data_IF_493375773476
#
_entry.id   IF_493375773476
#
_cell.length_a   1.000
_cell.length_b   1.000
_cell.length_c   1.000
_cell.angle_alpha   90.00
_cell.angle_beta   90.00
_cell.angle_gamma   90.00
#
_symmetry.space_group_name_H-M   'P 1'
#
loop_
_entity.id
_entity.type
_entity.pdbx_description
1 polymer ?
#
# COMPACT_ATOMS: atom_id res chain seq x y z
N UNK A 1 29.24 -3.88 5.57
CA UNK A 1 28.15 -4.07 6.64
C UNK A 1 28.07 -5.07 6.94
N UNK A 2 28.27 -5.98 8.75
CA UNK A 2 27.86 -7.25 9.33
C UNK A 2 26.51 -7.24 9.01
N UNK A 3 26.19 -8.45 9.02
CA UNK A 3 24.66 -8.72 8.67
C UNK A 3 23.82 -8.25 10.18
N UNK A 4 22.65 -7.72 10.06
CA UNK A 4 21.58 -6.87 11.01
C UNK A 4 21.47 -8.50 12.14
N UNK A 5 21.50 -8.44 13.60
CA UNK A 5 21.88 -9.59 14.44
C UNK A 5 20.26 -10.50 13.87
N UNK A 6 19.21 -9.89 13.97
CA UNK A 6 18.19 -10.39 13.60
C UNK A 6 18.49 -11.86 12.18
N UNK A 7 18.52 -11.05 11.39
CA UNK A 7 18.94 -12.27 9.83
C UNK A 7 19.64 -12.69 10.52
N UNK A 8 21.02 -13.09 10.81
CA UNK A 8 21.51 -13.89 11.63
C UNK A 8 21.65 -14.71 12.15
N UNK A 9 20.87 -14.47 13.16
CA UNK A 9 20.43 -15.68 14.10
C UNK A 9 19.06 -16.57 13.65
N UNK A 10 18.33 -15.73 12.77
CA UNK A 10 17.21 -16.52 11.93
C UNK A 10 17.52 -17.41 10.96
N UNK A 11 18.38 -17.02 10.34
CA UNK A 11 19.65 -18.30 9.77
C UNK A 11 19.85 -19.16 10.32
N UNK A 12 20.98 -18.79 11.37
CA UNK A 12 21.57 -20.04 11.82
C UNK A 12 20.00 -20.90 12.83
N UNK A 13 19.66 -20.21 12.93
CA UNK A 13 18.15 -21.19 13.44
C UNK A 13 18.02 -22.13 12.23
N UNK A 14 17.66 -21.78 10.98
CA UNK A 14 17.06 -22.05 10.00
C UNK A 14 18.10 -23.20 9.76
N UNK A 15 19.68 -23.08 9.84
CA UNK A 15 20.51 -24.23 9.46
C UNK A 15 20.88 -25.06 10.64
N UNK A 16 19.69 -24.86 11.72
CA UNK A 16 19.86 -26.08 12.71
C UNK A 16 18.53 -26.49 12.51
N UNK A 17 17.78 -26.49 12.12
CA UNK A 17 16.14 -27.09 11.68
C UNK A 17 16.64 -27.51 9.91
N UNK A 18 18.01 -28.00 9.68
CA UNK A 18 18.05 -28.28 8.65
C UNK A 18 17.34 -27.53 7.22
N UNK A 19 17.27 -26.46 6.92
CA UNK A 19 17.08 -25.45 6.18
C UNK A 19 18.17 -25.45 5.08
N UNK A 20 18.09 -25.93 4.09
CA UNK A 20 18.99 -25.95 2.89
C UNK A 20 18.61 -24.75 1.61
N UNK A 21 17.79 -23.75 2.01
CA UNK A 21 17.61 -22.52 1.30
C UNK A 21 16.46 -21.95 2.02
N UNK A 22 16.99 -19.91 2.08
CA UNK A 22 16.06 -19.17 2.54
C UNK A 22 15.54 -18.34 1.50
N UNK A 23 14.60 -17.78 1.31
CA UNK A 23 14.89 -17.04 0.22
C UNK A 23 13.74 -15.50 0.94
N UNK A 24 14.79 -14.18 0.79
CA UNK A 24 14.09 -12.95 0.94
C UNK A 24 13.43 -12.44 -0.43
N UNK A 25 12.45 -12.27 -0.13
CA UNK A 25 11.23 -12.13 -1.67
C UNK A 25 10.66 -10.52 -1.43
N UNK A 26 11.09 -9.67 -2.42
CA UNK A 26 10.53 -8.30 -2.21
C UNK A 26 10.71 -7.09 -1.61
N UNK A 27 12.63 -7.35 -1.08
CA UNK A 27 13.50 -6.47 -1.10
C UNK A 27 13.19 -5.20 -1.46
N UNK A 28 12.93 -4.08 -0.49
CA UNK A 28 13.02 -2.68 -1.12
C UNK A 28 14.52 -2.54 -1.29
N UNK A 29 14.39 -1.58 -2.29
CA UNK A 29 15.53 -1.09 -2.71
C UNK A 29 16.36 0.26 -1.48
N UNK A 30 15.47 0.77 -0.43
CA UNK A 30 16.12 1.01 0.65
C UNK A 30 15.88 0.26 2.62
N UNK A 31 15.69 -0.89 2.26
CA UNK A 31 16.11 -2.12 2.63
C UNK A 31 17.51 -1.79 3.68
N UNK A 32 17.47 -2.26 4.76
CA UNK A 32 18.87 -2.12 5.86
C UNK A 32 19.51 -3.60 5.05
N UNK A 33 18.90 -4.74 4.56
CA UNK A 33 18.91 -6.26 3.79
C UNK A 33 19.66 -6.43 2.45
N UNK A 34 20.04 -5.40 1.88
CA UNK A 34 20.26 -5.10 0.94
C UNK A 34 22.02 -4.96 0.67
N UNK A 35 22.49 -6.00 -0.18
CA UNK A 35 23.80 -5.64 -0.02
C UNK A 35 24.48 -6.71 1.24
N UNK A 36 23.81 -7.41 2.63
CA UNK A 36 23.74 -8.14 3.88
C UNK A 36 24.71 -9.28 3.34
N UNK A 37 25.66 -9.95 2.93
CA UNK A 37 26.17 -11.23 3.34
C UNK A 37 26.46 -11.93 4.35
N UNK A 38 25.29 -12.92 5.06
CA UNK A 38 25.59 -13.25 5.95
C UNK A 38 26.58 -14.72 6.37
N UNK A 39 26.89 -14.88 7.97
CA UNK A 39 28.40 -15.77 7.81
C UNK A 39 27.74 -17.10 7.58
N UNK A 40 28.78 -17.77 6.85
CA UNK A 40 28.54 -19.08 6.37
C UNK A 40 26.94 -19.71 5.40
N UNK A 41 26.58 -18.46 4.77
CA UNK A 41 25.50 -18.01 3.81
C UNK A 41 26.23 -17.76 2.42
N UNK A 42 25.91 -18.00 1.55
CA UNK A 42 26.22 -17.37 0.25
C UNK A 42 24.47 -16.61 -0.36
N UNK A 43 24.87 -15.78 -0.94
CA UNK A 43 23.90 -15.12 -1.13
C UNK A 43 23.63 -14.77 -2.90
N UNK A 44 22.77 -14.89 -3.89
CA UNK A 44 22.20 -14.08 -4.76
C UNK A 44 21.18 -13.93 -4.73
N UNK A 45 21.62 -12.45 -5.24
CA UNK A 45 20.37 -11.28 -5.56
C UNK A 45 19.52 -11.22 -7.21
N UNK A 46 18.22 -11.17 -7.66
CA UNK A 46 17.77 -11.22 -8.63
C UNK A 46 16.99 -10.20 -8.43
N UNK A 47 16.33 -9.40 -9.59
CA UNK A 47 15.20 -8.69 -9.38
C UNK A 47 13.83 -8.84 -9.23
N UNK A 48 13.12 -8.41 -8.38
CA UNK A 48 11.80 -8.61 -7.74
C UNK A 48 10.95 -7.43 -8.88
N UNK A 49 9.95 -7.82 -7.71
CA UNK A 49 8.60 -6.74 -8.74
C UNK A 49 8.94 -5.45 -8.60
N UNK A 50 8.46 -4.57 -9.59
CA UNK A 50 8.17 -3.29 -9.65
C UNK A 50 6.98 -2.44 -8.94
N UNK A 51 7.57 -1.74 -8.32
CA UNK A 51 7.01 -0.80 -7.63
C UNK A 51 6.77 0.75 -7.77
N UNK A 52 5.62 1.25 -8.30
CA UNK A 52 5.72 2.71 -8.62
C UNK A 52 5.75 3.25 -7.48
N UNK A 53 6.65 4.08 -7.90
CA UNK A 53 6.37 5.07 -6.53
C UNK A 53 6.15 6.76 -7.12
N UNK A 54 5.19 7.61 -6.18
CA UNK A 54 4.76 8.99 -6.79
C UNK A 54 6.37 10.02 -5.62
N UNK A 55 6.95 10.69 -5.91
CA UNK A 55 7.98 11.76 -4.80
C UNK A 55 6.75 13.19 -5.06
N UNK A 56 6.60 12.80 -3.49
CA UNK A 56 6.10 13.94 -3.10
C UNK A 56 6.77 15.08 -3.03
N UNK A 57 5.81 16.14 -3.52
CA UNK A 57 6.54 17.84 -3.41
C UNK A 57 6.34 18.28 -1.57
N UNK A 58 6.70 19.56 -1.67
CA UNK A 58 6.84 19.76 0.17
C UNK A 58 5.61 20.63 0.58
N UNK A 59 4.63 20.52 -0.65
CA UNK A 59 3.47 21.31 -0.50
C UNK A 59 2.12 20.80 -1.40
N UNK A 60 0.84 21.02 -1.05
CA UNK A 60 0.19 20.37 -1.53
C UNK A 60 -0.36 20.94 -3.09
N UNK A 61 0.20 22.14 -3.37
CA UNK A 61 0.06 23.37 -4.63
C UNK A 61 1.08 22.51 -5.73
N UNK A 62 2.07 21.85 -4.97
CA UNK A 62 3.52 21.23 -5.97
C UNK A 62 2.85 20.27 -6.58
N UNK A 63 2.03 19.59 -6.07
CA UNK A 63 1.67 18.16 -7.12
C UNK A 63 1.26 18.51 -8.53
N UNK A 64 0.60 19.56 -8.81
CA UNK A 64 0.25 20.00 -9.99
C UNK A 64 1.84 19.83 -10.92
N UNK A 65 2.77 19.88 -10.45
CA UNK A 65 4.27 19.74 -11.29
C UNK A 65 4.46 18.02 -11.47
N UNK A 66 4.22 17.60 -10.24
CA UNK A 66 4.42 15.82 -10.51
C UNK A 66 3.22 14.96 -11.53
N UNK A 67 2.12 15.49 -11.22
CA UNK A 67 0.67 14.90 -11.36
C UNK A 67 1.01 15.46 -12.98
N UNK A 68 0.20 14.24 -14.06
CA UNK A 68 -0.25 14.75 -15.46
C UNK A 68 -1.57 15.67 -15.49
N UNK A 69 -1.31 16.82 -16.53
CA UNK A 69 -2.11 17.34 -16.44
C UNK A 69 -4.12 16.38 -16.62
N UNK A 70 -3.76 15.66 -17.32
CA UNK A 70 -4.91 14.78 -17.46
C UNK A 70 -5.32 14.31 -16.13
N UNK A 71 -4.34 13.61 -15.32
CA UNK A 71 -5.22 13.41 -14.09
C UNK A 71 -5.66 14.74 -12.97
N UNK A 72 -4.81 15.59 -13.14
CA UNK A 72 -5.21 16.96 -12.28
C UNK A 72 -6.79 17.00 -12.67
N UNK A 73 -6.68 16.83 -14.38
CA UNK A 73 -8.64 17.53 -14.98
C UNK A 73 -9.20 16.00 -14.15
N UNK A 74 -9.36 15.09 -14.32
CA UNK A 74 -10.02 14.02 -13.57
C UNK A 74 -10.35 14.21 -12.34
N UNK A 75 -9.73 14.46 -11.77
CA UNK A 75 -9.45 14.68 -10.43
C UNK A 75 -10.95 15.95 -9.93
N UNK A 76 -10.61 16.75 -10.92
CA UNK A 76 -11.75 18.12 -10.60
C UNK A 76 -12.63 17.74 -11.16
N UNK A 77 -12.76 17.35 -11.91
CA UNK A 77 -14.26 16.57 -12.81
C UNK A 77 -15.17 15.56 -11.66
N UNK A 78 -13.99 14.53 -11.06
CA UNK A 78 -14.97 13.76 -10.23
C UNK A 78 -15.26 14.62 -8.86
N UNK A 79 -14.45 15.53 -8.58
CA UNK A 79 -14.57 15.91 -7.45
C UNK A 79 -16.03 16.44 -7.69
N UNK A 80 -16.09 17.64 -8.65
CA UNK A 80 -17.39 18.37 -9.24
C UNK A 80 -18.55 17.20 -9.33
N UNK A 81 -18.01 16.07 -9.47
CA UNK A 81 -19.54 15.31 -9.51
C UNK A 81 -20.02 14.52 -8.00
N UNK A 82 -18.98 14.35 -7.56
CA UNK A 82 -19.16 13.88 -6.02
C UNK A 82 -19.93 15.00 -5.21
N UNK A 83 -19.59 16.30 -5.62
CA UNK A 83 -20.08 17.15 -5.21
C UNK A 83 -21.57 17.41 -4.81
N UNK A 84 -22.14 17.67 -6.66
CA UNK A 84 -23.52 17.23 -6.74
C UNK A 84 -23.97 15.52 -6.37
N UNK A 85 -23.34 14.86 -6.05
CA UNK A 85 -23.63 13.58 -5.42
C UNK A 85 -24.23 14.10 -3.77
N UNK A 86 -23.79 15.15 -3.36
CA UNK A 86 -23.80 15.03 -1.88
C UNK A 86 -22.57 15.59 -1.17
N UNK A 87 -21.49 15.50 -2.21
CA UNK A 87 -20.44 15.98 -1.23
C UNK A 87 -19.59 14.36 -1.12
N UNK A 88 -18.50 14.58 -0.33
CA UNK A 88 -17.25 13.57 0.00
C UNK A 88 -17.14 14.06 1.70
N UNK A 89 -17.23 12.53 2.39
CA UNK A 89 -16.30 12.57 4.00
C UNK A 89 -15.16 11.82 3.23
N UNK A 90 -14.38 12.10 4.27
CA UNK A 90 -13.63 10.96 4.46
C UNK A 90 -13.40 10.99 5.88
N UNK A 91 -13.28 9.72 6.45
CA UNK A 91 -13.16 8.98 7.66
C UNK A 91 -11.79 7.79 8.08
N UNK A 92 -11.24 8.09 8.90
CA UNK A 92 -10.06 7.74 9.36
C UNK A 92 -10.66 6.92 10.60
N UNK A 93 -10.54 5.15 10.78
CA UNK A 93 -10.52 4.28 11.45
C UNK A 93 -9.69 5.07 12.79
N UNK A 94 -9.97 4.84 14.20
CA UNK A 94 -9.07 4.61 15.38
C UNK A 94 -9.54 2.58 16.01
N UNK A 95 -9.05 2.79 16.70
CA UNK A 95 -8.80 1.30 17.42
C UNK A 95 -10.55 0.71 17.58
N UNK A 96 -10.89 1.70 18.12
CA UNK A 96 -12.81 1.50 18.05
C UNK A 96 -13.38 1.06 16.70
N UNK A 97 -13.04 2.05 15.80
CA UNK A 97 -13.51 1.61 14.36
C UNK A 97 -12.87 0.80 13.13
N UNK A 98 -11.46 0.30 13.72
CA UNK A 98 -10.73 -0.12 12.58
C UNK A 98 -11.85 -1.91 12.11
N UNK A 99 -11.93 -2.25 13.04
CA UNK A 99 -12.95 -3.77 12.53
C UNK A 99 -13.72 -3.32 11.30
N UNK A 100 -15.08 -2.86 11.99
CA UNK A 100 -16.19 -2.34 10.86
C UNK A 100 -15.59 -1.69 9.97
N UNK A 101 -14.56 -0.77 9.96
CA UNK A 101 -13.69 0.15 8.88
C UNK A 101 -13.37 -1.32 7.53
N UNK A 102 -12.39 -2.15 8.02
CA UNK A 102 -11.67 -3.65 7.77
C UNK A 102 -13.11 -4.14 7.25
N UNK A 103 -14.18 -4.45 7.48
CA UNK A 103 -15.41 -5.22 7.59
C UNK A 103 -15.52 -4.60 5.79
N UNK A 104 -15.70 -3.04 5.58
CA UNK A 104 -16.36 -2.48 4.61
C UNK A 104 -15.04 -2.54 3.74
N UNK A 105 -14.20 -2.36 3.96
CA UNK A 105 -12.90 -2.45 3.52
C UNK A 105 -13.14 -4.11 2.40
N UNK A 106 -13.35 -4.88 3.09
CA UNK A 106 -13.53 -6.44 2.60
C UNK A 106 -14.39 -6.94 1.66
N UNK A 107 -15.68 -6.24 1.67
CA UNK A 107 -16.58 -6.19 0.88
C UNK A 107 -16.58 -5.33 -0.24
N UNK A 108 -15.95 -4.43 0.06
CA UNK A 108 -15.82 -3.46 -1.24
C UNK A 108 -14.58 -3.66 -2.22
N UNK A 109 -13.25 -3.90 -1.72
CA UNK A 109 -12.25 -4.97 -2.32
C UNK A 109 -13.52 -6.18 -3.30
N UNK A 110 -13.83 -7.31 -2.64
CA UNK A 110 -14.31 -8.44 -3.27
C UNK A 110 -15.74 -8.06 -4.41
N UNK A 111 -16.54 -6.58 -4.08
CA UNK A 111 -17.36 -6.60 -4.97
C UNK A 111 -16.96 -5.95 -6.23
N UNK A 112 -15.72 -4.97 -6.17
CA UNK A 112 -14.71 -4.76 -7.36
C UNK A 112 -14.15 -6.11 -7.79
N UNK A 113 -13.31 -6.53 -7.40
CA UNK A 113 -13.09 -7.90 -7.99
C UNK A 113 -13.99 -8.67 -8.85
N UNK A 114 -15.06 -8.94 -8.29
CA UNK A 114 -16.35 -9.83 -8.66
C UNK A 114 -16.84 -9.52 -9.85
N UNK A 115 -16.82 -7.88 -10.38
CA UNK A 115 -16.80 -7.27 -11.25
C UNK A 115 -16.17 -7.69 -12.41
N UNK A 116 -14.99 -7.70 -11.85
CA UNK A 116 -13.11 -8.34 -12.78
C UNK A 116 -13.58 -10.17 -13.48
N UNK A 117 -14.32 -10.43 -12.60
CA UNK A 117 -14.53 -12.36 -12.63
C UNK A 117 -13.25 -12.54 -12.02
N UNK A 118 -12.30 -12.06 -10.91
CA UNK A 118 -11.48 -12.31 -10.03
C UNK A 118 -12.00 -12.53 -8.68
N UNK A 119 -11.06 -13.33 -8.17
CA UNK A 119 -11.62 -13.50 -6.98
C UNK A 119 -10.82 -12.45 -5.65
N UNK A 120 -10.00 -11.52 -6.42
CA UNK A 120 -8.87 -10.81 -5.31
C UNK A 120 -8.50 -11.37 -4.05
N UNK A 121 -7.30 -10.77 -3.23
CA UNK A 121 -6.80 -11.57 -2.27
C UNK A 121 -7.56 -11.75 -0.96
N UNK A 122 -8.51 -10.96 -0.85
CA UNK A 122 -9.50 -10.81 0.04
C UNK A 122 -10.52 -11.78 0.06
N UNK A 123 -10.74 -12.39 -1.12
CA UNK A 123 -11.33 -13.86 -1.13
C UNK A 123 -10.76 -14.71 -0.27
N UNK A 124 -9.67 -15.02 0.32
CA UNK A 124 -8.39 -15.59 0.84
C UNK A 124 -9.11 -15.67 2.60
N UNK A 125 -9.49 -16.68 3.45
CA UNK A 125 -10.05 -16.26 4.63
C UNK A 125 -8.83 -15.82 5.97
N UNK A 126 -7.59 -16.90 5.49
CA UNK A 126 -6.18 -16.88 5.34
C UNK A 126 -5.80 -15.28 6.04
N UNK A 127 -6.29 -14.63 5.05
CA UNK A 127 -5.27 -13.56 4.69
C UNK A 127 -6.41 -12.51 5.31
N UNK A 128 -7.80 -12.26 5.25
CA UNK A 128 -8.93 -11.75 6.02
C UNK A 128 -8.43 -11.80 7.47
N UNK A 129 -8.39 -12.78 8.17
CA UNK A 129 -7.92 -13.60 9.82
C UNK A 129 -6.42 -12.79 10.20
N UNK A 130 -5.53 -12.85 9.26
CA UNK A 130 -4.17 -12.27 9.11
C UNK A 130 -4.76 -10.41 9.32
N UNK A 131 -5.37 -9.63 8.70
CA UNK A 131 -5.82 -8.53 8.72
C UNK A 131 -6.24 -8.21 9.94
N UNK A 132 -7.36 -9.21 9.98
CA UNK A 132 -8.36 -8.93 11.21
C UNK A 132 -7.50 -8.84 12.64
N UNK A 133 -6.42 -9.64 12.42
CA UNK A 133 -5.34 -9.94 13.70
C UNK A 133 -4.59 -8.67 14.18
N UNK A 134 -4.34 -8.10 12.36
CA UNK A 134 -3.23 -7.17 12.76
C UNK A 134 -3.71 -5.67 12.77
N UNK A 135 -4.77 -5.76 12.68
CA UNK A 135 -5.32 -3.96 12.49
C UNK A 135 -5.08 -3.05 13.06
N UNK A 136 -5.56 -3.82 14.40
CA UNK A 136 -5.81 -2.64 15.99
C UNK A 136 -4.30 -2.27 15.86
N UNK A 137 -3.84 -3.24 16.23
CA UNK A 137 -1.82 -3.10 16.82
C UNK A 137 -1.43 -2.14 15.99
N UNK A 138 -1.74 -2.56 14.72
CA UNK A 138 -1.33 -1.57 13.47
C UNK A 138 -1.19 0.45 13.77
N UNK A 139 -3.06 -0.07 13.75
CA UNK A 139 -3.44 1.64 14.19
C UNK A 139 -3.25 1.77 15.56
N UNK A 140 -3.30 1.12 16.49
CA UNK A 140 -2.59 1.65 17.68
C UNK A 140 -0.88 1.94 18.11
N UNK A 141 -0.21 1.59 17.19
CA UNK A 141 1.42 1.60 16.93
C UNK A 141 1.70 2.83 15.91
N UNK A 142 0.68 3.42 15.18
CA UNK A 142 0.91 4.24 14.06
C UNK A 142 1.34 3.71 12.54
N UNK A 143 0.93 2.74 12.67
CA UNK A 143 1.75 1.69 11.45
C UNK A 143 0.85 1.72 10.29
N UNK A 144 -0.59 2.03 10.31
CA UNK A 144 -1.57 1.70 9.79
C UNK A 144 -2.76 2.87 9.91
N UNK A 145 -2.66 3.67 8.92
CA UNK A 145 -4.04 4.68 8.24
C UNK A 145 -4.83 3.94 7.06
N UNK A 146 -6.56 3.17 8.35
CA UNK A 146 -7.57 2.90 6.97
C UNK A 146 -8.62 3.94 7.35
N UNK A 147 -8.47 4.33 5.92
CA UNK A 147 -9.55 5.48 5.76
C UNK A 147 -10.37 5.05 4.65
N UNK A 148 -11.91 5.99 5.02
CA UNK A 148 -13.03 5.26 3.86
C UNK A 148 -13.37 7.17 3.49
N UNK A 149 -13.86 6.74 2.20
CA UNK A 149 -14.66 7.93 1.26
C UNK A 149 -16.14 7.66 1.68
N UNK A 150 -16.91 8.43 1.88
CA UNK A 150 -18.16 8.24 1.85
C UNK A 150 -19.06 9.51 1.04
N UNK A 151 -20.28 9.19 0.76
CA UNK A 151 -21.19 9.80 -0.37
C UNK A 151 -22.31 9.45 -0.07
N UNK A 152 -22.86 10.88 0.28
CA UNK A 152 -24.33 10.35 0.90
C UNK A 152 -24.20 9.80 2.14
N UNK A 153 -23.41 9.70 3.02
CA UNK A 153 -23.65 8.82 4.21
C UNK A 153 -23.14 7.40 4.04
N UNK A 154 -22.87 7.06 2.57
CA UNK A 154 -22.52 5.63 1.77
C UNK A 154 -21.25 5.52 1.82
N UNK A 155 -20.42 4.50 2.22
CA UNK A 155 -19.04 3.95 2.34
C UNK A 155 -18.94 3.87 0.78
N UNK A 156 -18.19 4.52 -0.11
CA UNK A 156 -18.11 4.38 -1.44
C UNK A 156 -16.60 4.21 -1.58
N UNK A 157 -16.01 4.19 -0.56
CA UNK A 157 -14.16 3.59 -1.26
C UNK A 157 -13.65 3.47 0.13
N UNK A 158 -13.04 2.32 0.26
CA UNK A 158 -12.12 1.99 1.72
C UNK A 158 -10.17 1.89 1.48
N UNK A 159 -9.56 2.28 2.15
CA UNK A 159 -8.18 2.15 1.70
C UNK A 159 -7.35 1.85 2.83
N UNK A 160 -6.60 0.54 2.85
CA UNK A 160 -5.84 0.25 3.93
C UNK A 160 -4.35 0.85 3.44
N UNK A 161 -3.84 1.48 4.34
CA UNK A 161 -2.54 2.08 4.16
C UNK A 161 -1.43 1.94 5.38
N UNK A 162 -0.32 1.74 4.87
CA UNK A 162 0.49 1.68 5.66
C UNK A 162 1.85 2.33 5.75
N UNK A 163 2.29 3.16 7.10
CA UNK A 163 2.99 4.21 7.12
C UNK A 163 4.43 3.52 7.78
N UNK A 164 5.65 3.46 6.31
CA UNK A 164 6.56 2.79 6.89
C UNK A 164 7.88 4.42 6.92
N UNK A 165 8.54 3.97 8.29
CA UNK A 165 9.07 5.52 9.15
C UNK A 165 8.11 7.02 8.76
N UNK A 166 8.93 8.19 8.91
CA UNK A 166 8.71 9.24 9.06
C UNK A 166 8.55 10.18 7.22
N UNK A 167 8.58 9.18 6.18
CA UNK A 167 8.80 9.60 4.80
C UNK A 167 8.16 8.94 3.94
N UNK A 168 7.34 7.95 3.76
CA UNK A 168 6.58 6.96 3.04
C UNK A 168 5.40 6.63 3.50
N UNK A 169 4.38 6.85 2.80
CA UNK A 169 2.84 5.67 2.43
C UNK A 169 2.88 5.06 1.78
N UNK A 170 2.25 3.56 2.52
CA UNK A 170 2.45 2.86 1.40
C UNK A 170 0.52 2.18 0.49
N UNK A 171 0.36 2.43 -0.34
CA UNK A 171 -1.27 1.98 -0.95
C UNK A 171 -1.13 0.15 -0.77
N UNK A 172 -1.29 -0.09 0.42
CA UNK A 172 -1.38 -1.36 0.65
C UNK A 172 -2.74 -2.49 -0.27
N UNK A 173 -3.98 -2.22 0.18
CA UNK A 173 -5.74 -2.71 -0.04
C UNK A 173 -6.49 -1.70 -0.05
N UNK A 174 -6.97 -1.31 -1.46
CA UNK A 174 -8.07 -0.96 -1.41
C UNK A 174 -9.49 -1.48 -2.19
N UNK A 175 -10.52 -1.16 -1.91
CA UNK A 175 -11.65 -1.45 -2.52
C UNK A 175 -12.65 -0.17 -2.61
N UNK A 176 -13.54 -0.45 -3.80
CA UNK A 176 -14.89 1.01 -3.88
C UNK A 176 -15.91 0.16 -4.26
N UNK A 177 -17.14 0.59 -4.44
CA UNK A 177 -18.51 -0.12 -4.69
C UNK A 177 -18.28 0.67 -6.37
N UNK A 178 -19.09 -0.78 -6.93
CA UNK A 178 -19.16 -0.26 -8.40
C UNK A 178 -20.34 0.51 -8.79
N UNK A 179 -21.22 0.60 -8.11
CA UNK A 179 -22.45 1.49 -7.80
C UNK A 179 -22.09 3.15 -8.45
N UNK A 180 -20.72 3.37 -7.47
CA UNK A 180 -20.01 4.50 -7.50
C UNK A 180 -18.71 5.33 -9.07
N UNK A 181 -18.89 4.24 -9.00
CA UNK A 181 -17.51 4.13 -10.15
C UNK A 181 -17.48 5.64 -10.97
N UNK A 182 -18.44 6.62 -11.09
CA UNK A 182 -18.90 7.24 -12.03
C UNK A 182 -18.32 8.24 -11.27
N UNK A 183 -18.06 8.56 -9.79
CA UNK A 183 -17.22 9.32 -9.48
C UNK A 183 -16.19 9.34 -9.28
N UNK A 184 -15.80 8.33 -9.71
CA UNK A 184 -14.16 7.43 -9.36
C UNK A 184 -13.47 7.31 -7.65
N UNK A 185 -14.24 7.00 -6.51
CA UNK A 185 -14.14 7.13 -5.32
C UNK A 185 -12.88 6.95 -4.59
N UNK A 186 -12.39 5.84 -5.48
CA UNK A 186 -11.38 4.86 -4.92
C UNK A 186 -10.13 6.39 -5.64
N UNK A 187 -10.27 7.14 -6.71
CA UNK A 187 -8.92 7.95 -6.93
C UNK A 187 -9.32 9.41 -6.07
N UNK A 188 -10.65 9.38 -5.53
CA UNK A 188 -10.89 11.06 -4.87
C UNK A 188 -10.26 10.58 -3.74
N UNK A 189 -10.11 9.16 -3.10
CA UNK A 189 -9.98 8.97 -1.41
C UNK A 189 -8.26 9.01 -1.53
N UNK A 190 -7.35 8.20 -2.85
CA UNK A 190 -6.13 8.05 -3.37
C UNK A 190 -5.77 9.84 -3.16
N UNK A 191 -6.23 10.85 -3.56
CA UNK A 191 -5.68 11.96 -3.82
C UNK A 191 -5.69 12.98 -2.29
N UNK A 192 -6.82 12.01 -1.27
CA UNK A 192 -7.19 12.66 0.30
C UNK A 192 -6.00 12.10 0.78
N UNK A 193 -5.50 10.92 0.36
CA UNK A 193 -4.49 10.23 1.22
C UNK A 193 -2.95 10.94 0.63
N UNK A 194 -2.74 11.15 -0.52
CA UNK A 194 -1.82 12.03 -0.72
C UNK A 194 -1.38 13.13 -0.78
N UNK A 195 -2.84 13.95 -0.53
CA UNK A 195 -2.72 15.54 0.07
C UNK A 195 -2.20 15.38 1.18
N UNK A 196 -3.17 14.46 2.25
CA UNK A 196 -2.66 14.48 3.61
C UNK A 196 -0.95 13.67 3.97
N UNK A 197 -0.77 13.03 3.22
CA UNK A 197 1.15 12.46 3.68
C UNK A 197 1.57 13.83 3.09
N UNK A 198 1.73 14.87 2.03
CA UNK A 198 2.02 15.80 2.17
C UNK A 198 2.25 17.02 3.49
N UNK A 199 1.03 16.59 4.21
CA UNK A 199 0.73 17.85 5.03
C UNK A 199 1.58 17.21 6.19
N UNK A 200 1.61 15.87 6.01
CA UNK A 200 2.81 15.44 7.41
C UNK A 200 3.93 15.20 6.66
N UNK A 201 4.57 15.96 5.86
CA UNK A 201 5.78 16.01 5.44
C UNK A 201 6.80 15.05 4.52
N UNK A 202 5.85 13.76 4.09
CA UNK A 202 5.82 12.87 3.77
C UNK A 202 6.48 12.67 2.23
N UNK A 203 7.70 12.26 2.20
CA UNK A 203 8.32 12.27 0.65
C UNK A 203 8.12 11.28 -0.13
N UNK A 204 7.58 10.37 -0.57
CA UNK A 204 7.06 9.23 -1.33
C UNK A 204 5.87 8.43 -0.72
N UNK A 205 5.08 8.35 -2.18
CA UNK A 205 3.49 7.34 -1.91
C UNK A 205 4.15 6.57 -2.55
N UNK A 206 4.31 5.05 -1.96
CA UNK A 206 4.27 3.28 -2.85
C UNK A 206 3.36 3.27 -3.53
N UNK A 207 3.00 2.94 -4.18
CA UNK A 207 1.95 2.02 -4.92
C UNK A 207 2.05 0.64 -4.67
N UNK A 208 3.75 -0.19 -4.10
CA UNK A 208 3.87 -1.12 -4.21
C UNK A 208 3.80 -2.15 -5.52
N UNK A 209 3.81 -3.41 -5.30
CA UNK A 209 3.46 -4.24 -6.48
C UNK A 209 2.99 -4.17 -7.46
N UNK A 210 3.09 -4.28 -8.97
CA UNK A 210 2.37 -4.17 -9.82
C UNK A 210 2.58 -3.27 -10.87
N UNK A 211 2.13 -3.39 -12.22
CA UNK A 211 2.24 -2.42 -13.06
C UNK A 211 1.02 -1.69 -13.60
N UNK A 212 0.38 -1.49 -12.56
CA UNK A 212 -1.41 -1.12 -12.79
C UNK A 212 -1.48 0.35 -13.69
N UNK A 213 -2.21 0.34 -14.68
CA UNK A 213 -2.35 1.58 -15.35
C UNK A 213 -2.25 2.72 -14.73
N UNK A 214 -3.39 2.55 -13.52
CA UNK A 214 -3.64 4.00 -12.45
C UNK A 214 -2.17 4.72 -11.77
N UNK A 215 -1.25 3.71 -11.63
CA UNK A 215 -0.08 3.93 -10.61
C UNK A 215 0.62 5.05 -11.53
N UNK A 216 0.75 4.69 -12.72
CA UNK A 216 1.53 5.84 -13.81
C UNK A 216 1.22 6.56 -13.85
N UNK A 217 -0.57 6.57 -14.10
CA UNK A 217 -1.77 7.91 -14.39
C UNK A 217 -1.25 9.06 -13.36
N UNK A 218 -0.80 8.47 -12.18
CA UNK A 218 -0.54 8.92 -11.02
C UNK A 218 0.95 9.71 -10.54
N UNK A 219 1.63 9.78 -12.11
CA UNK A 219 3.18 9.47 -12.11
C UNK A 219 4.23 8.85 -11.04
N UNK A 220 3.72 7.94 -10.97
CA UNK A 220 4.18 6.54 -10.21
C UNK A 220 5.32 6.20 -11.67
N UNK A 221 6.80 6.24 -11.09
CA UNK A 221 8.06 5.33 -11.55
C UNK A 221 8.14 4.52 -10.90
N UNK A 222 8.99 3.31 -12.00
CA UNK A 222 9.16 2.03 -11.28
C UNK A 222 10.34 2.40 -10.77
N UNK A 223 9.96 1.64 -9.62
CA UNK A 223 11.07 1.36 -8.20
C UNK A 223 11.61 -0.33 -7.96
N UNK A 224 12.43 -0.73 -8.78
CA UNK A 224 12.48 -2.34 -8.60
C UNK A 224 12.98 -2.80 -7.43
N UNK A 225 11.99 -3.73 -6.44
CA UNK A 225 12.42 -4.56 -5.30
C UNK A 225 13.25 -5.47 -6.00
N UNK A 226 14.13 -6.29 -5.08
CA UNK A 226 15.11 -7.18 -5.33
C UNK A 226 14.62 -8.29 -4.19
N UNK A 227 14.79 -10.05 -4.91
CA UNK A 227 14.95 -11.00 -4.55
C UNK A 227 16.39 -11.29 -4.07
N UNK A 228 16.57 -12.43 -2.74
CA UNK A 228 17.55 -12.89 -2.65
C UNK A 228 17.13 -14.34 -2.47
N UNK A 229 18.43 -15.11 -2.54
CA UNK A 229 18.19 -16.70 -2.36
C UNK A 229 19.69 -17.15 -1.70
N UNK A 230 19.40 -17.33 -0.46
CA UNK A 230 20.42 -17.67 0.76
C UNK A 230 20.49 -19.18 0.45
N UNK A 231 21.87 -19.97 0.52
CA UNK A 231 21.85 -21.04 0.54
C UNK A 231 23.36 -21.57 1.59
N UNK A 232 23.07 -22.27 2.62
CA UNK A 232 24.60 -23.14 3.35
C UNK A 232 25.69 -22.84 2.57
N UNK A 233 26.68 -22.23 3.16
CA UNK A 233 27.74 -22.32 2.22
C UNK A 233 29.00 -23.48 2.79
#
# INVERSE_FOLDING_TARGET
TAPGPLLQAALDRARTDGVGRCDLIEVPPWSALLGIVPTGWSIEWSDGAPCPVLTLPPTVAGLADRLPASTLRKLRMNRNRADRAGGVRIIEADTATVQPMLDSLIRLHQARWAADDQPGVLADPRIVAFHGGAAEMLVRAGLLRLQALQVGGVTAAACHTLLAGTDRILFYLSGYDPAHAAISPGSLLLASLVEQAINEGRREADFLRGREAYKYAWGGVDRLNRNARLVPA
#
